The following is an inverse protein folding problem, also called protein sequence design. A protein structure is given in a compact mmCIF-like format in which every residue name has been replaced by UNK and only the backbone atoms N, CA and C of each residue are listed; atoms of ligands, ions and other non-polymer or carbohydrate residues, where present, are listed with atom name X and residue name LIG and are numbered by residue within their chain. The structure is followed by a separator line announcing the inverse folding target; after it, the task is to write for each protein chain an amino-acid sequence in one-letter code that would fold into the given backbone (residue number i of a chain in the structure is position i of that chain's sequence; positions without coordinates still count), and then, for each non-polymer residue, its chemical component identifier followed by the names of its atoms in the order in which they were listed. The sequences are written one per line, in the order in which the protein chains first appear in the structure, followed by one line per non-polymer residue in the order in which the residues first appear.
data_IF_061535998132
#
_entry.id   IF_061535998132
#
_cell.length_a   1.000
_cell.length_b   1.000
_cell.length_c   1.000
_cell.angle_alpha   90.00
_cell.angle_beta   90.00
_cell.angle_gamma   90.00
#
_symmetry.space_group_name_H-M   'P 1'
#
loop_
_entity.id
_entity.type
_entity.pdbx_description
1 polymer ?
#
# COMPACT_ATOMS: atom_id res chain seq x y z
N UNK A 1 -3.46 -9.92 -23.58
CA UNK A 1 -2.43 -9.88 -22.12
C UNK A 1 -1.98 -8.72 -22.14
N UNK A 2 -2.60 -7.89 -20.76
CA UNK A 2 -2.02 -6.73 -20.42
C UNK A 2 -0.76 -6.80 -20.09
N UNK A 3 -0.08 -5.67 -20.76
CA UNK A 3 1.54 -5.43 -19.72
C UNK A 3 0.92 -4.55 -18.98
N UNK A 4 1.88 -4.89 -17.79
CA UNK A 4 1.78 -4.06 -16.65
C UNK A 4 3.07 -2.99 -16.67
N UNK A 5 2.61 -1.69 -16.44
CA UNK A 5 4.38 -0.78 -15.90
C UNK A 5 4.32 -0.51 -14.22
N UNK A 6 5.77 -0.63 -13.90
CA UNK A 6 6.34 -1.00 -12.55
C UNK A 6 7.16 -0.15 -12.58
N UNK A 7 7.17 0.92 -11.86
CA UNK A 7 7.86 1.70 -11.09
C UNK A 7 8.56 1.48 -9.81
N UNK A 8 9.16 1.80 -9.07
CA UNK A 8 9.45 1.72 -8.10
C UNK A 8 11.27 2.52 -7.77
N UNK A 9 10.80 3.01 -6.69
CA UNK A 9 11.61 4.08 -6.05
C UNK A 9 11.81 3.75 -4.10
N UNK A 10 12.96 3.88 -3.63
CA UNK A 10 13.56 4.11 -2.45
C UNK A 10 14.01 5.28 -2.30
N UNK A 11 12.87 5.93 -0.86
CA UNK A 11 13.63 7.44 -0.51
C UNK A 11 14.13 7.61 0.90
N UNK A 12 15.48 7.66 0.81
CA UNK A 12 16.51 7.43 2.23
C UNK A 12 16.08 8.33 3.11
N UNK A 13 15.84 9.55 2.42
CA UNK A 13 15.52 11.13 3.51
C UNK A 13 13.53 10.99 3.90
N UNK A 14 13.34 9.81 3.40
CA UNK A 14 11.87 9.62 4.10
C UNK A 14 11.84 8.29 4.87
N UNK A 15 12.68 7.77 4.58
CA UNK A 15 12.93 6.12 5.03
C UNK A 15 11.72 5.31 4.55
N UNK A 16 11.13 5.61 3.27
CA UNK A 16 10.63 4.92 2.72
C UNK A 16 10.32 3.92 1.37
N UNK A 17 9.77 3.01 1.70
CA UNK A 17 9.94 2.63 -0.06
C UNK A 17 8.59 2.96 -0.73
N UNK A 18 8.42 3.02 -2.81
CA UNK A 18 7.05 3.07 -3.29
C UNK A 18 7.05 2.43 -4.53
N UNK A 19 6.12 1.99 -5.04
CA UNK A 19 5.94 1.35 -6.04
C UNK A 19 4.75 1.43 -6.97
N UNK A 20 4.68 1.73 -7.94
CA UNK A 20 3.00 1.76 -8.81
C UNK A 20 3.07 0.56 -9.90
N UNK A 21 2.21 0.13 -9.64
CA UNK A 21 1.73 -1.01 -10.62
C UNK A 21 0.95 -0.75 -11.48
N UNK A 22 0.50 -0.38 -12.96
CA UNK A 22 -0.45 -0.02 -13.86
C UNK A 22 -0.34 -0.58 -15.00
N UNK A 23 -1.83 -0.95 -15.32
CA UNK A 23 -2.58 -1.56 -16.10
C UNK A 23 -3.58 -1.67 -16.66
N UNK A 24 -3.39 -0.48 -18.20
CA UNK A 24 -4.30 0.63 -18.72
C UNK A 24 -4.60 1.86 -17.76
N UNK A 25 -6.11 2.49 -18.38
CA UNK A 25 -5.65 3.53 -17.11
C UNK A 25 -6.05 2.98 -15.36
N UNK A 26 -6.04 2.15 -15.34
CA UNK A 26 -6.05 1.26 -13.69
C UNK A 26 -4.43 1.89 -12.95
N UNK A 27 -4.23 2.00 -12.11
CA UNK A 27 -2.99 1.64 -11.04
C UNK A 27 -3.22 1.62 -9.66
N UNK A 28 -2.21 0.75 -8.71
CA UNK A 28 -2.37 0.70 -7.70
C UNK A 28 -0.99 1.52 -7.21
N UNK A 29 -0.89 1.78 -5.89
CA UNK A 29 0.54 2.66 -5.22
C UNK A 29 0.27 1.74 -4.18
N UNK A 30 1.71 1.56 -4.17
CA UNK A 30 2.20 0.87 -3.08
C UNK A 30 3.07 1.66 -2.02
N UNK A 31 3.15 1.39 -1.07
CA UNK A 31 4.10 2.37 -0.05
C UNK A 31 4.22 1.37 0.98
N UNK A 32 5.33 1.19 1.21
CA UNK A 32 6.05 1.00 2.44
C UNK A 32 6.55 2.03 3.39
N UNK A 33 6.56 2.61 4.87
CA UNK A 33 7.19 3.63 5.84
C UNK A 33 7.71 2.50 6.69
N UNK A 34 8.37 1.80 7.66
CA UNK A 34 8.75 1.62 8.39
C UNK A 34 8.01 -0.20 8.69
N UNK A 35 7.36 -0.40 9.63
CA UNK A 35 6.57 -1.50 9.47
C UNK A 35 4.88 -2.00 9.05
N UNK A 36 4.57 -0.75 8.27
CA UNK A 36 3.55 -0.16 7.88
C UNK A 36 3.58 0.03 6.73
N UNK A 37 3.38 -1.37 5.91
CA UNK A 37 2.71 -1.26 4.08
C UNK A 37 1.28 -0.83 3.98
N UNK A 38 1.16 -0.07 2.43
CA UNK A 38 -0.39 0.15 2.12
C UNK A 38 -0.54 0.02 0.75
N UNK A 39 -1.70 -0.30 0.32
CA UNK A 39 -2.08 -0.63 -1.05
C UNK A 39 -2.93 0.60 -1.21
N UNK A 40 -2.95 1.67 -2.56
CA UNK A 40 -3.45 2.54 -2.51
C UNK A 40 -4.39 3.26 -3.82
N UNK A 41 -5.94 3.21 -4.12
CA UNK A 41 -5.95 3.40 -5.29
C UNK A 41 -5.50 4.76 -6.17
N UNK A 42 -4.60 4.71 -7.34
CA UNK A 42 -3.73 5.93 -7.87
C UNK A 42 -4.68 6.57 -8.80
N UNK A 43 -5.84 6.31 -8.86
CA UNK A 43 -7.13 7.01 -9.55
C UNK A 43 -7.86 8.08 -8.30
N UNK A 44 -7.35 7.54 -7.43
CA UNK A 44 -8.07 8.62 -6.06
C UNK A 44 -6.96 9.27 -5.42
N UNK A 45 -5.60 9.20 -5.19
CA UNK A 45 -4.82 9.75 -5.10
C UNK A 45 -5.13 11.24 -4.70
N UNK A 46 -5.21 11.71 -5.84
CA UNK A 46 -5.50 13.43 -6.06
C UNK A 46 -6.68 13.54 -5.47
N UNK A 47 -7.56 13.30 -4.72
CA UNK A 47 -8.86 13.09 -3.95
C UNK A 47 -8.42 13.29 -2.92
N UNK A 48 -9.32 14.70 -1.66
CA UNK A 48 -9.31 14.56 -0.26
C UNK A 48 -9.51 13.19 0.32
N UNK A 49 -10.68 12.14 -0.44
CA UNK A 49 -11.10 10.95 0.03
C UNK A 49 -10.41 9.66 -0.83
N UNK A 50 -8.47 9.92 -0.76
CA UNK A 50 -7.94 8.83 -1.04
C UNK A 50 -7.91 7.28 -0.11
N UNK A 51 -8.61 6.69 -0.96
CA UNK A 51 -8.74 5.07 -0.22
C UNK A 51 -7.71 3.93 -0.54
N UNK A 52 -7.38 3.29 1.03
CA UNK A 52 -6.37 2.24 1.15
C UNK A 52 -7.23 1.31 0.48
N UNK A 53 -6.42 -0.05 0.07
CA UNK A 53 -7.09 -1.41 -0.71
C UNK A 53 -6.43 -2.04 0.91
N UNK A 54 -5.52 -2.17 1.17
CA UNK A 54 -4.95 -2.61 1.71
C UNK A 54 -4.38 -2.08 2.98
N UNK A 55 -4.09 -2.49 4.34
CA UNK A 55 -3.22 -1.23 5.07
C UNK A 55 -2.48 -2.60 5.58
N UNK A 56 -1.84 -3.19 6.45
CA UNK A 56 -0.58 -4.07 7.06
C UNK A 56 0.45 -3.61 7.85
N UNK A 57 0.76 -3.77 9.15
CA UNK A 57 1.49 -3.34 9.85
C UNK A 57 2.20 -5.51 9.75
N UNK A 58 3.66 -4.74 9.93
CA UNK A 58 4.87 -5.46 10.36
C UNK A 58 5.75 -6.07 11.79
N UNK A 59 6.21 -7.04 12.25
CA UNK A 59 6.48 -6.75 13.13
C UNK A 59 8.15 -6.39 13.53
N UNK A 60 8.70 -6.32 12.10
CA UNK A 60 10.16 -6.07 11.52
C UNK A 60 9.93 -5.52 10.38
N UNK A 61 10.77 -4.42 10.52
CA UNK A 61 11.10 -3.67 9.10
C UNK A 61 11.91 -4.20 7.49
N UNK A 62 12.22 -5.64 7.85
CA UNK A 62 12.78 -6.48 6.93
C UNK A 62 11.78 -7.31 6.44
N UNK A 63 10.64 -8.04 6.97
CA UNK A 63 9.74 -8.50 6.93
C UNK A 63 8.75 -7.60 6.08
N UNK A 64 8.75 -6.81 6.44
CA UNK A 64 8.04 -5.19 6.36
C UNK A 64 8.50 -5.08 4.76
N UNK A 65 9.22 -5.25 4.39
CA UNK A 65 9.93 -4.74 2.69
C UNK A 65 9.82 -6.36 2.34
N UNK A 66 10.79 -7.19 3.00
CA UNK A 66 10.12 -8.75 1.84
C UNK A 66 8.76 -8.96 1.21
N UNK A 67 7.76 -8.56 2.28
CA UNK A 67 6.23 -8.59 2.03
C UNK A 67 5.90 -7.56 1.10
N UNK A 68 6.48 -6.43 0.87
CA UNK A 68 6.14 -4.98 0.31
C UNK A 68 6.18 -5.56 -1.34
N UNK A 69 7.54 -6.55 -1.72
CA UNK A 69 8.23 -6.84 -2.75
C UNK A 69 6.86 -7.81 -3.37
N UNK A 70 6.91 -8.49 -2.73
CA UNK A 70 5.98 -9.49 -2.73
C UNK A 70 4.50 -9.43 -3.01
N UNK A 71 4.25 -8.40 -2.57
CA UNK A 71 2.74 -7.77 -3.02
C UNK A 71 3.04 -6.61 -4.36
N UNK A 72 4.09 -6.19 -4.73
CA UNK A 72 4.16 -5.51 -5.91
C UNK A 72 4.46 -6.55 -7.13
N UNK A 73 4.67 -7.94 -7.13
CA UNK A 73 4.84 -8.87 -7.68
C UNK A 73 3.54 -9.91 -7.73
N UNK A 74 2.61 -9.37 -6.44
CA UNK A 74 1.24 -10.01 -6.89
C UNK A 74 0.38 -9.46 -7.51
N UNK A 75 0.89 -7.67 -7.45
CA UNK A 75 -0.08 -6.67 -8.46
C UNK A 75 0.24 -6.64 -9.75
N UNK A 76 1.27 -7.39 -9.88
CA UNK A 76 1.38 -7.39 -11.57
C UNK A 76 0.97 -8.65 -11.95
N UNK A 77 0.34 -9.67 -11.25
CA UNK A 77 0.07 -11.26 -11.84
C UNK A 77 -1.35 -10.51 -11.62
N UNK A 78 -2.22 -9.40 -10.93
CA UNK A 78 -4.02 -9.25 -11.03
C UNK A 78 -3.93 -9.41 -12.11
N UNK A 79 -5.71 -9.17 -12.01
CA UNK A 79 -6.03 -8.81 -13.64
C UNK A 79 -6.53 -7.87 -13.44
N UNK A 80 -6.93 -6.72 -14.44
CA UNK A 80 -7.27 -5.29 -14.23
C UNK A 80 -9.03 -4.90 -13.58
N UNK A 81 -9.64 -6.28 -13.97
CA UNK A 81 -11.10 -6.52 -12.87
C UNK A 81 -11.09 -6.73 -11.12
N UNK A 82 -9.99 -7.05 -10.73
CA UNK A 82 -9.57 -7.55 -9.69
C UNK A 82 -9.84 -6.26 -8.78
N UNK A 83 -10.57 -6.81 -7.48
CA UNK A 83 -10.60 -5.57 -6.21
C UNK A 83 -9.64 -4.46 -5.87
N UNK A 84 -8.22 -4.95 -6.55
CA UNK A 84 -7.08 -3.38 -6.65
C UNK A 84 -7.09 -2.96 -7.99
N UNK A 85 -7.72 -3.19 -8.68
CA UNK A 85 -7.62 -2.34 -10.26
C UNK A 85 -8.76 -1.57 -10.72
N UNK A 86 -10.01 -2.28 -10.52
CA UNK A 86 -11.42 -1.75 -10.78
C UNK A 86 -12.65 -2.33 -10.38
N UNK A 87 -12.24 -3.44 -9.13
CA UNK A 87 -13.41 -3.82 -8.25
C UNK A 87 -13.40 -3.23 -7.50
N UNK A 88 -13.38 -2.35 -6.75
CA UNK A 88 -13.09 -1.91 -5.89
C UNK A 88 -13.62 -2.00 -4.87
N UNK A 89 -13.73 -3.31 -3.38
CA UNK A 89 -14.55 -4.05 -3.16
C UNK A 89 -14.45 -2.79 -1.67
N UNK A 90 -15.74 -2.12 -1.01
CA UNK A 90 -15.27 -1.55 0.49
C UNK A 90 -15.18 -2.94 1.47
N UNK A 91 -13.67 -2.96 2.09
CA UNK A 91 -13.61 -4.05 2.55
C UNK A 91 -12.55 -3.54 3.95
N UNK A 92 -12.97 -3.49 5.76
CA UNK A 92 -11.77 -3.17 6.40
C UNK A 92 -10.56 -3.76 6.35
N UNK A 93 -9.86 -4.00 5.07
CA UNK A 93 -8.16 -4.65 4.67
C UNK A 93 -7.29 -4.13 5.74
N UNK A 94 -7.60 -4.18 7.05
CA UNK A 94 -6.14 -3.71 7.66
C UNK A 94 -5.71 -4.86 8.24
N UNK A 95 -4.42 -5.74 8.34
CA UNK A 95 -4.15 -6.87 8.51
C UNK A 95 -2.49 -6.90 9.69
N UNK A 96 -2.52 -7.58 10.08
CA UNK A 96 -1.05 -7.57 10.95
C UNK A 96 -0.63 -8.59 10.66
N UNK A 97 1.15 -8.73 10.40
CA UNK A 97 1.69 -9.98 10.60
C UNK A 97 3.08 -10.29 11.36
N UNK A 98 2.43 -10.61 12.63
CA UNK A 98 3.85 -11.55 13.08
C UNK A 98 4.15 -12.44 13.18
N UNK A 99 5.05 -13.44 13.77
CA UNK A 99 5.93 -14.31 13.82
C UNK A 99 4.73 -16.14 13.50
N UNK A 100 3.67 -15.52 14.22
CA UNK A 100 2.72 -16.56 14.44
C UNK A 100 1.43 -16.70 13.22
N UNK A 101 1.47 -15.69 12.40
CA UNK A 101 1.20 -15.77 11.31
C UNK A 101 0.71 -13.98 10.89
N UNK A 102 -0.70 -14.16 10.32
CA UNK A 102 -1.35 -12.98 9.61
C UNK A 102 -2.54 -13.04 9.88
N UNK A 103 -3.52 -12.26 10.59
CA UNK A 103 -4.76 -12.11 11.23
C UNK A 103 -5.26 -10.39 10.75
N UNK A 104 -6.32 -10.04 10.83
CA UNK A 104 -7.07 -9.43 10.86
C UNK A 104 -6.71 -8.61 12.25
N UNK A 105 -7.07 -6.88 12.52
CA UNK A 105 -6.80 -6.45 13.78
C UNK A 105 -8.05 -7.28 14.82
N UNK A 106 -7.46 -7.86 15.90
CA UNK A 106 -8.63 -7.72 17.32
C UNK A 106 -9.75 -6.85 17.68
N UNK A 107 -10.05 -6.84 18.59
CA UNK A 107 -10.79 -5.86 19.39
C UNK A 107 -9.69 -5.26 20.56
N UNK A 108 -8.81 -6.09 20.65
CA UNK A 108 -8.04 -5.47 21.65
C UNK A 108 -6.76 -4.86 21.10
N UNK A 109 -6.17 -5.34 20.09
CA UNK A 109 -5.65 -4.60 19.26
C UNK A 109 -5.80 -3.07 18.82
N UNK A 110 -6.94 -2.86 18.28
CA UNK A 110 -8.02 -1.89 17.67
C UNK A 110 -7.28 -0.26 17.92
N UNK A 111 -7.10 -0.28 18.96
CA UNK A 111 -6.72 1.37 19.65
C UNK A 111 -5.23 1.54 18.90
N UNK A 112 -4.54 0.51 19.34
CA UNK A 112 -2.87 0.58 18.78
C UNK A 112 -2.66 0.66 17.33
N UNK A 113 -3.63 -0.46 16.32
CA UNK A 113 -3.07 -0.02 15.22
C UNK A 113 -3.83 1.27 14.51
N UNK A 114 -5.19 1.51 14.82
CA UNK A 114 -5.88 2.70 14.74
C UNK A 114 -4.46 3.68 14.35
N UNK A 115 -3.90 4.14 15.85
CA UNK A 115 -3.07 5.29 15.61
C UNK A 115 -1.86 5.06 14.53
N UNK A 116 -1.03 3.89 14.86
CA UNK A 116 -0.32 3.91 13.63
C UNK A 116 -0.93 3.83 12.20
N UNK A 117 -2.02 2.96 11.74
CA UNK A 117 -2.84 3.43 10.15
C UNK A 117 -3.20 4.99 10.32
N UNK A 118 -3.66 5.40 11.03
CA UNK A 118 -4.00 7.21 11.23
C UNK A 118 -2.62 7.87 10.92
N UNK A 119 -1.73 7.53 11.40
CA UNK A 119 -0.39 8.25 11.28
C UNK A 119 0.57 7.99 10.37
N UNK A 120 0.37 6.83 9.77
CA UNK A 120 0.89 6.29 8.15
C UNK A 120 0.27 6.77 6.77
N UNK A 121 -1.63 7.13 7.26
CA UNK A 121 -1.60 7.60 6.08
C UNK A 121 -1.85 8.88 6.27
N UNK A 122 -1.84 9.48 7.27
CA UNK A 122 -1.14 10.98 7.35
C UNK A 122 0.12 11.30 6.37
N UNK A 123 0.96 10.16 6.85
CA UNK A 123 2.36 10.60 5.96
C UNK A 123 2.46 10.12 4.64
N UNK A 124 1.52 9.56 4.27
CA UNK A 124 0.70 9.15 2.34
C UNK A 124 0.26 10.09 2.19
N UNK A 125 -0.48 11.05 2.63
CA UNK A 125 -1.65 11.97 2.14
C UNK A 125 -0.54 12.89 2.27
N UNK A 126 1.00 13.41 3.18
CA UNK A 126 1.74 14.48 3.18
C UNK A 126 2.78 14.73 2.01
N UNK A 127 2.98 13.27 2.10
CA UNK A 127 4.15 12.99 0.84
C UNK A 127 3.83 12.86 -0.59
N UNK A 128 2.36 13.03 -0.41
CA UNK A 128 1.57 12.62 -1.98
C UNK A 128 2.09 13.06 -3.30
N UNK A 129 2.41 14.53 -2.96
CA UNK A 129 3.19 14.96 -4.25
C UNK A 129 4.28 14.60 -4.72
N UNK A 130 4.97 14.61 -3.49
CA UNK A 130 6.91 13.69 -3.68
C UNK A 130 6.92 12.49 -4.28
N UNK A 131 5.98 11.61 -3.56
CA UNK A 131 5.50 10.41 -4.30
C UNK A 131 5.36 9.79 -5.54
N UNK A 132 4.19 10.64 -5.66
CA UNK A 132 4.06 10.63 -7.41
C UNK A 132 5.42 11.42 -8.31
N UNK A 133 5.81 12.33 -8.04
CA UNK A 133 6.74 12.93 -8.79
C UNK A 133 7.75 11.83 -8.49
N UNK A 134 7.95 11.16 -7.67
CA UNK A 134 9.37 10.28 -7.56
C UNK A 134 8.94 9.33 -8.72
N UNK A 135 7.89 8.71 -9.20
CA UNK A 135 7.39 7.71 -9.16
C UNK A 135 7.30 8.17 -10.82
N UNK A 136 7.42 9.21 -11.03
CA UNK A 136 6.98 9.81 -12.06
C UNK A 136 5.45 9.87 -12.97
N UNK A 137 4.63 10.08 -12.18
CA UNK A 137 3.07 9.85 -12.57
C UNK A 137 2.09 10.82 -11.87
#
# INVERSE_FOLDING_TARGET
MVRSVVRMEENQALDAAYAVVEKGPAGVLLVLKDRECGIFDCTAMNSDQFQYLLLKHYDTPSRAYEDFLKLVGKMCKKREDSKYFGAHLPEDNRMVRTAQGEHGITWEERSVYEERFAAFRRFVAGERSNILKALEI
#
